data_IF_977662880397
#
_entry.id   IF_977662880397
#
_cell.length_a   1.000
_cell.length_b   1.000
_cell.length_c   1.000
_cell.angle_alpha   90.00
_cell.angle_beta   90.00
_cell.angle_gamma   90.00
#
_symmetry.space_group_name_H-M   'P 1'
#
loop_
_entity.id
_entity.type
_entity.pdbx_description
1 polymer ?
#
# COMPACT_ATOMS: atom_id res chain seq x y z
N UNK A 1 15.22 -27.57 20.77
CA UNK A 1 15.04 -27.29 19.31
C UNK A 1 13.68 -27.12 19.03
N UNK A 2 12.53 -27.65 19.74
CA UNK A 2 11.42 -27.39 19.25
C UNK A 2 10.79 -26.36 19.80
N UNK A 3 10.99 -25.62 20.84
CA UNK A 3 10.51 -24.23 21.74
C UNK A 3 10.27 -23.13 20.57
N UNK A 4 12.02 -22.67 20.00
CA UNK A 4 12.11 -21.66 19.27
C UNK A 4 11.53 -21.65 17.68
N UNK A 5 11.29 -22.85 17.12
CA UNK A 5 10.21 -22.66 16.21
C UNK A 5 8.91 -22.25 16.20
N UNK A 6 8.52 -22.67 17.52
CA UNK A 6 7.04 -22.73 17.65
C UNK A 6 7.25 -21.35 18.14
N UNK A 7 7.99 -20.73 18.81
CA UNK A 7 7.64 -19.01 18.98
C UNK A 7 7.77 -17.95 17.87
N UNK A 8 8.73 -18.79 17.19
CA UNK A 8 8.98 -17.96 15.35
C UNK A 8 7.70 -18.15 14.69
N UNK A 9 7.02 -19.01 14.82
CA UNK A 9 5.53 -19.66 14.02
C UNK A 9 4.32 -18.73 14.56
N UNK A 10 4.10 -18.51 16.05
CA UNK A 10 3.58 -18.01 16.44
C UNK A 10 3.34 -16.85 16.25
N UNK A 11 4.71 -15.80 16.58
CA UNK A 11 4.90 -14.37 16.11
C UNK A 11 4.19 -13.95 14.76
N UNK A 12 4.66 -14.64 13.49
CA UNK A 12 4.16 -14.21 12.40
C UNK A 12 3.05 -14.95 12.16
N UNK A 13 1.81 -15.63 12.52
CA UNK A 13 0.38 -16.14 12.62
C UNK A 13 0.01 -14.42 13.33
N UNK A 14 0.11 -14.32 14.17
CA UNK A 14 0.03 -12.69 14.86
C UNK A 14 0.17 -11.54 13.98
N UNK A 15 1.51 -11.36 13.25
CA UNK A 15 1.91 -10.46 12.37
C UNK A 15 1.06 -10.33 11.31
N UNK A 16 0.31 -11.54 11.07
CA UNK A 16 -0.17 -12.27 9.78
C UNK A 16 -1.64 -11.41 10.00
N UNK A 17 -2.28 -12.16 11.06
CA UNK A 17 -3.42 -11.04 11.89
C UNK A 17 -3.92 -9.69 11.64
N UNK A 18 -2.66 -9.25 12.20
CA UNK A 18 -2.23 -7.78 12.17
C UNK A 18 -2.31 -6.63 10.63
N UNK A 19 -1.56 -7.83 10.07
CA UNK A 19 -1.28 -7.32 8.62
C UNK A 19 -2.17 -7.41 7.38
N UNK A 20 -3.91 -8.46 8.02
CA UNK A 20 -4.59 -8.94 7.44
C UNK A 20 -5.60 -7.60 7.42
N UNK A 21 -5.55 -7.78 5.56
CA UNK A 21 -6.41 -6.61 4.30
C UNK A 21 -7.17 -6.28 5.31
N UNK A 22 -7.48 -4.63 5.57
CA UNK A 22 -7.99 -4.09 6.41
C UNK A 22 -9.31 -3.09 5.33
N UNK A 23 -10.25 -3.37 4.69
CA UNK A 23 -11.17 -2.30 4.12
C UNK A 23 -11.29 -1.13 4.59
N UNK A 24 -11.30 -0.96 6.10
CA UNK A 24 -11.37 0.14 6.90
C UNK A 24 -10.31 1.41 6.40
N UNK A 25 -9.31 0.86 6.20
CA UNK A 25 -7.91 1.65 5.56
C UNK A 25 -8.44 2.41 4.43
N UNK A 26 -8.80 1.49 3.32
CA UNK A 26 -8.88 1.39 1.92
C UNK A 26 -10.42 2.33 1.16
N UNK A 27 -11.50 2.66 2.60
CA UNK A 27 -12.41 3.17 2.80
C UNK A 27 -11.53 5.07 3.30
N UNK A 28 -11.07 4.71 4.34
CA UNK A 28 -10.32 6.13 4.82
C UNK A 28 -9.78 6.65 3.50
N UNK A 29 -8.83 5.86 2.62
CA UNK A 29 -8.48 6.58 1.76
C UNK A 29 -9.30 7.19 0.32
N UNK A 30 -10.34 6.23 0.50
CA UNK A 30 -11.49 7.10 -0.48
C UNK A 30 -11.71 7.69 0.10
N UNK A 31 -12.31 8.13 0.88
CA UNK A 31 -12.58 9.85 1.68
C UNK A 31 -11.67 11.05 1.43
N UNK A 32 -10.41 10.53 1.45
CA UNK A 32 -9.74 11.41 1.38
C UNK A 32 -9.35 11.82 0.45
N UNK A 33 -9.37 10.81 -0.88
CA UNK A 33 -9.11 11.20 -2.49
C UNK A 33 -10.39 12.46 -2.60
N UNK A 34 -12.06 12.00 -2.23
CA UNK A 34 -13.17 12.63 -2.37
C UNK A 34 -12.87 14.46 -1.76
N UNK A 35 -11.86 13.85 -0.90
CA UNK A 35 -12.00 15.61 -0.24
C UNK A 35 -10.96 16.30 -1.11
N UNK A 36 -9.82 15.56 -1.56
CA UNK A 36 -9.07 16.43 -2.94
C UNK A 36 -9.89 16.93 -3.54
N UNK A 37 -10.82 15.92 -4.27
CA UNK A 37 -11.36 15.92 -5.75
C UNK A 37 -12.38 17.07 -5.48
N UNK A 38 -13.13 17.14 -4.35
CA UNK A 38 -13.88 18.06 -4.49
C UNK A 38 -12.93 19.59 -4.25
N UNK A 39 -12.10 19.58 -3.32
CA UNK A 39 -11.22 20.49 -3.21
C UNK A 39 -10.79 21.50 -4.39
N UNK A 40 -10.70 20.75 -5.55
CA UNK A 40 -9.90 20.89 -7.14
C UNK A 40 -11.22 21.59 -7.50
N UNK A 41 -12.09 20.93 -7.41
CA UNK A 41 -13.96 21.11 -7.94
C UNK A 41 -13.92 23.04 -7.47
N UNK A 42 -13.94 23.51 -6.65
CA UNK A 42 -13.32 24.72 -6.39
C UNK A 42 -15.10 24.78 -5.51
N UNK A 43 -15.23 23.50 -4.42
CA UNK A 43 -17.34 23.28 -3.99
C UNK A 43 -17.13 24.12 -2.91
N UNK A 44 -17.85 25.25 -2.25
CA UNK A 44 -18.04 26.33 -1.83
C UNK A 44 -18.33 25.64 -0.26
N UNK A 45 -17.33 25.60 0.55
CA UNK A 45 -16.91 24.68 2.10
C UNK A 45 -16.13 23.69 1.79
N UNK A 46 -15.56 23.32 0.99
CA UNK A 46 -14.46 22.09 0.75
C UNK A 46 -13.03 23.33 0.62
N UNK A 47 -12.63 23.78 1.71
CA UNK A 47 -11.23 24.38 1.96
C UNK A 47 -10.38 23.35 2.89
N UNK A 48 -9.09 22.72 1.89
CA UNK A 48 -8.42 21.86 2.88
C UNK A 48 -8.02 20.72 1.99
N UNK A 49 -7.79 20.80 0.77
CA UNK A 49 -8.02 19.50 0.38
C UNK A 49 -6.56 18.85 0.09
N UNK A 50 -5.06 19.60 0.77
CA UNK A 50 -3.97 19.02 1.13
C UNK A 50 -4.07 18.11 2.22
N UNK A 51 -4.93 18.49 3.22
CA UNK A 51 -4.94 17.41 4.53
C UNK A 51 -5.97 15.96 3.87
N UNK A 52 -6.68 15.89 2.51
CA UNK A 52 -6.77 14.81 2.35
C UNK A 52 -5.67 14.13 1.16
N UNK A 53 -4.62 14.76 0.89
CA UNK A 53 -2.87 14.29 0.24
C UNK A 53 -2.59 13.83 1.09
N UNK A 54 -2.48 14.34 2.65
CA UNK A 54 -1.70 13.85 3.37
C UNK A 54 -1.89 12.47 4.10
N UNK A 55 -3.17 12.87 4.34
CA UNK A 55 -3.73 11.70 4.96
C UNK A 55 -3.80 10.01 3.77
N UNK A 56 -4.19 10.39 2.54
CA UNK A 56 -3.97 9.51 1.73
C UNK A 56 -2.45 8.55 1.46
N UNK A 57 -1.41 9.97 1.63
CA UNK A 57 -0.42 9.15 1.46
C UNK A 57 0.40 8.49 2.92
N UNK A 58 -0.43 8.71 3.66
CA UNK A 58 0.25 8.24 5.25
C UNK A 58 -0.42 6.94 5.08
N UNK A 59 -1.35 6.70 5.08
CA UNK A 59 -2.49 5.43 5.11
C UNK A 59 -1.68 4.16 3.75
N UNK A 60 -1.34 5.21 2.53
CA UNK A 60 -0.77 4.45 1.55
C UNK A 60 0.51 3.31 1.68
N UNK A 61 1.41 4.49 2.63
CA UNK A 61 2.68 4.00 3.05
C UNK A 61 2.70 3.17 3.97
N UNK A 62 1.76 3.54 5.03
CA UNK A 62 1.80 2.37 6.01
C UNK A 62 1.00 0.91 5.29
N UNK A 63 -0.06 0.93 4.47
CA UNK A 63 -0.36 -0.62 3.89
C UNK A 63 1.22 -1.31 2.66
N UNK A 64 2.01 -0.26 2.09
CA UNK A 64 2.90 -0.79 1.50
C UNK A 64 3.80 -1.15 2.32
N UNK A 65 4.55 -0.37 3.34
CA UNK A 65 5.15 -1.13 4.62
C UNK A 65 4.54 -2.65 4.71
N UNK A 66 3.99 -2.44 5.27
CA UNK A 66 3.05 -4.07 5.58
C UNK A 66 3.22 -5.05 4.20
N UNK A 67 2.64 -4.44 3.36
CA UNK A 67 2.80 -5.11 2.38
C UNK A 67 4.37 -6.04 1.82
N UNK A 68 5.29 -5.33 2.18
CA UNK A 68 7.17 -5.28 2.25
C UNK A 68 7.41 -6.51 3.37
N UNK A 69 6.39 -5.71 4.25
CA UNK A 69 7.24 -6.92 5.93
C UNK A 69 6.27 -7.78 5.49
N UNK A 70 5.27 -8.37 4.79
CA UNK A 70 4.97 -9.38 4.78
C UNK A 70 5.43 -10.26 3.92
N UNK A 71 6.06 -9.82 2.27
CA UNK A 71 6.99 -10.34 2.00
C UNK A 71 8.19 -10.86 2.22
N UNK A 72 8.87 -10.27 2.63
CA UNK A 72 9.86 -10.53 3.82
C UNK A 72 9.82 -11.18 4.72
N UNK A 73 9.25 -11.32 5.51
CA UNK A 73 8.57 -12.29 6.55
C UNK A 73 8.08 -14.13 5.98
N UNK A 74 7.43 -14.10 4.97
CA UNK A 74 7.15 -15.25 4.12
C UNK A 74 8.15 -15.76 3.08
N UNK A 75 9.51 -14.91 2.77
CA UNK A 75 10.34 -15.60 2.41
C UNK A 75 11.74 -16.22 2.88
N UNK A 76 11.45 -15.77 4.53
CA UNK A 76 12.19 -16.60 5.76
C UNK A 76 11.80 -17.96 5.66
N UNK A 77 11.06 -18.62 5.37
CA UNK A 77 10.76 -19.82 5.47
C UNK A 77 11.14 -20.72 4.44
N UNK A 78 11.25 -20.14 2.98
CA UNK A 78 11.41 -20.86 1.61
C UNK A 78 13.06 -21.30 1.59
N UNK A 79 13.69 -20.47 1.67
CA UNK A 79 15.28 -20.85 1.32
C UNK A 79 16.47 -19.73 2.17
N UNK A 80 16.73 -20.33 3.61
CA UNK A 80 18.01 -19.68 4.13
C UNK A 80 18.81 -18.55 3.28
N UNK A 81 18.75 -19.38 2.17
CA UNK A 81 20.35 -18.06 0.95
C UNK A 81 19.32 -17.20 0.70
N UNK A 82 18.14 -17.27 0.24
CA UNK A 82 17.09 -16.11 -0.47
C UNK A 82 16.80 -14.92 0.23
N UNK A 83 17.61 -14.39 1.14
CA UNK A 83 17.34 -13.62 2.09
C UNK A 83 16.51 -12.39 1.90
N UNK A 84 16.67 -12.43 0.78
CA UNK A 84 16.56 -10.56 -0.30
C UNK A 84 15.42 -9.98 -0.67
N UNK A 85 14.49 -9.12 0.02
CA UNK A 85 13.20 -8.62 -0.85
C UNK A 85 13.12 -8.50 -1.97
N UNK A 86 12.58 -9.14 -2.62
CA UNK A 86 12.05 -8.81 -4.24
C UNK A 86 11.30 -7.96 -4.75
N UNK A 87 12.30 -6.90 -4.48
CA UNK A 87 11.67 -5.53 -4.52
C UNK A 87 11.84 -5.23 -6.43
N UNK A 88 11.97 -6.08 -7.26
CA UNK A 88 11.47 -6.24 -8.61
C UNK A 88 10.00 -7.02 -8.87
N UNK A 89 9.76 -7.72 -8.53
CA UNK A 89 8.18 -8.24 -8.36
C UNK A 89 7.35 -7.28 -7.46
N UNK A 90 7.88 -6.83 -6.62
CA UNK A 90 7.08 -5.61 -5.60
C UNK A 90 7.24 -4.54 -6.56
N UNK A 91 7.52 -3.59 -7.41
CA UNK A 91 7.69 -2.85 -7.92
C UNK A 91 6.84 -3.35 -9.82
N UNK A 92 7.03 -4.43 -10.11
CA UNK A 92 6.28 -4.89 -11.04
C UNK A 92 4.69 -5.26 -10.83
N UNK A 93 4.42 -5.63 -10.10
CA UNK A 93 2.79 -5.60 -9.43
C UNK A 93 2.44 -4.66 -9.60
N UNK A 94 2.66 -3.54 -8.96
CA UNK A 94 2.57 -2.12 -8.91
C UNK A 94 2.36 -1.20 -10.22
N UNK A 95 3.51 -1.53 -11.16
CA UNK A 95 3.23 -1.05 -12.16
C UNK A 95 2.20 -1.30 -13.51
N UNK A 96 1.99 -2.78 -12.97
CA UNK A 96 0.98 -3.35 -13.83
C UNK A 96 -0.54 -2.33 -13.59
N UNK A 97 -0.36 -1.87 -12.67
CA UNK A 97 -1.75 -1.34 -11.86
C UNK A 97 -1.54 0.24 -11.95
N UNK A 98 -0.63 0.55 -11.74
CA UNK A 98 -0.49 2.44 -11.79
C UNK A 98 -0.48 2.42 -13.56
N UNK A 99 0.24 1.75 -14.02
CA UNK A 99 0.81 2.41 -15.66
C UNK A 99 -0.44 2.58 -16.30
N UNK A 100 -1.58 2.10 -16.57
CA UNK A 100 -2.37 1.59 -17.65
C UNK A 100 -3.28 3.38 -17.23
N UNK A 101 -3.20 3.64 -16.15
CA UNK A 101 -4.16 5.33 -16.17
C UNK A 101 -3.19 6.29 -16.14
N UNK A 102 -1.67 5.78 -16.17
CA UNK A 102 -0.65 7.04 -15.95
C UNK A 102 -0.67 7.46 -17.48
N UNK A 103 -1.02 6.45 -18.20
CA UNK A 103 -0.70 6.62 -20.06
C UNK A 103 -1.58 7.21 -20.22
N UNK A 104 -3.07 6.79 -19.96
CA UNK A 104 -4.13 7.56 -20.42
C UNK A 104 -4.21 8.69 -19.65
N UNK A 105 -3.59 9.37 -18.74
CA UNK A 105 -3.27 10.92 -17.95
C UNK A 105 -2.64 11.42 -19.19
N UNK A 106 -1.31 11.16 -19.18
CA UNK A 106 -0.89 11.54 -19.63
C UNK A 106 -0.85 11.59 -21.42
N UNK A 107 -1.42 10.85 -22.12
CA UNK A 107 -1.72 10.80 -23.36
C UNK A 107 -2.47 11.98 -23.50
N UNK A 108 -3.63 12.28 -22.81
CA UNK A 108 -4.97 13.31 -22.47
C UNK A 108 -4.21 14.61 -22.29
N UNK A 109 -3.38 14.70 -21.35
CA UNK A 109 -2.60 15.67 -21.14
C UNK A 109 -1.75 16.24 -22.16
N UNK A 110 -1.32 15.50 -23.11
CA UNK A 110 -0.58 16.11 -24.24
C UNK A 110 -1.58 16.73 -25.59
N UNK A 111 -2.49 16.24 -25.42
CA UNK A 111 -3.88 16.21 -26.47
C UNK A 111 -4.20 18.07 -26.14
N UNK A 112 -4.33 17.83 -24.94
CA UNK A 112 -4.67 18.95 -24.05
C UNK A 112 -3.51 20.38 -24.05
#
# INVERSE_FOLDING_TARGET
MNVVRTKISIEREIFRVILAYQPVLDGLRALAITLVVFNHLNLPGFSGGFVGVDVFFVISGYLITCVIAEDYLSNYDKDKSKRYLNVYAFYFKRMRRILPVALIVLLVSLVY
#
